data_IF_812205247955
#
_entry.id   IF_812205247955
#
_cell.length_a   1.000
_cell.length_b   1.000
_cell.length_c   1.000
_cell.angle_alpha   90.00
_cell.angle_beta   90.00
_cell.angle_gamma   90.00
#
_symmetry.space_group_name_H-M   'P 1'
#
loop_
_entity.id
_entity.type
_entity.pdbx_description
1 polymer ?
#
# COMPACT_ATOMS: atom_id res chain seq x y z
N UNK A 1 -11.07 -9.47 10.27
CA UNK A 1 -9.92 -8.93 8.91
C UNK A 1 -8.60 -8.57 9.79
N UNK A 2 -7.14 -8.84 10.83
CA UNK A 2 -6.67 -8.63 11.31
C UNK A 2 -5.31 -8.28 10.88
N UNK A 3 -5.16 -6.75 10.23
CA UNK A 3 -4.11 -6.51 9.51
C UNK A 3 -3.56 -5.22 9.72
N UNK A 4 -2.08 -4.78 9.41
CA UNK A 4 -1.77 -3.57 9.58
C UNK A 4 -2.03 -2.79 7.74
N UNK A 5 -2.60 -1.62 8.07
CA UNK A 5 -2.43 -1.49 6.69
C UNK A 5 -2.37 0.45 6.58
N UNK A 6 -1.34 0.53 5.46
CA UNK A 6 -0.32 1.72 5.08
C UNK A 6 -1.44 3.07 4.96
N UNK A 7 -0.74 3.92 5.92
CA UNK A 7 -1.52 5.32 5.33
C UNK A 7 -0.96 6.39 4.67
N UNK A 8 0.16 6.51 5.27
CA UNK A 8 1.62 7.54 5.05
C UNK A 8 3.00 6.96 4.90
N UNK A 9 3.79 7.55 4.12
CA UNK A 9 4.81 7.89 4.53
C UNK A 9 4.78 8.34 5.82
N UNK A 10 6.22 8.09 6.88
CA UNK A 10 6.32 8.72 7.91
C UNK A 10 6.90 9.88 7.98
N UNK A 11 7.95 10.44 6.84
CA UNK A 11 8.08 11.66 6.86
C UNK A 11 7.32 12.62 5.69
N UNK A 12 6.18 12.08 5.35
CA UNK A 12 5.07 13.53 4.75
C UNK A 12 4.44 13.96 6.22
N UNK A 13 4.59 13.55 7.65
CA UNK A 13 4.03 13.56 8.63
C UNK A 13 4.68 14.02 9.60
N UNK A 14 5.49 15.45 9.63
CA UNK A 14 6.34 16.43 10.55
C UNK A 14 5.81 16.47 12.14
N UNK A 15 6.43 16.66 12.75
CA UNK A 15 6.12 17.57 13.82
C UNK A 15 5.35 18.64 14.20
N UNK A 16 4.31 18.43 14.96
CA UNK A 16 3.12 19.27 14.02
C UNK A 16 2.22 19.42 13.01
N UNK A 17 2.40 18.80 12.18
CA UNK A 17 1.48 18.55 11.00
C UNK A 17 0.68 17.45 11.30
N UNK A 18 -0.79 17.19 10.96
CA UNK A 18 -1.90 16.65 10.71
C UNK A 18 -2.91 16.69 10.20
N UNK A 19 -3.22 15.52 9.33
CA UNK A 19 -4.27 15.61 7.94
C UNK A 19 -5.45 14.70 8.23
N UNK A 20 -6.40 14.66 7.25
CA UNK A 20 -7.53 13.66 7.09
C UNK A 20 -6.60 12.24 6.58
N UNK A 21 -6.83 11.35 6.61
CA UNK A 21 -6.75 10.11 5.71
C UNK A 21 -8.45 9.49 5.49
N UNK A 22 -8.08 8.59 4.89
CA UNK A 22 -9.56 7.46 4.94
C UNK A 22 -9.16 6.48 4.59
N UNK A 23 -9.50 5.31 5.07
CA UNK A 23 -9.51 3.85 5.21
C UNK A 23 -10.25 2.72 5.87
N UNK A 24 -10.95 2.36 4.79
CA UNK A 24 -11.96 1.49 4.90
C UNK A 24 -13.29 1.91 5.37
N UNK A 25 -13.41 3.34 4.05
CA UNK A 25 -14.71 3.94 4.30
C UNK A 25 -15.03 5.20 5.45
N UNK A 26 -13.70 5.01 6.20
CA UNK A 26 -13.87 5.63 7.72
C UNK A 26 -12.41 6.71 7.44
N UNK A 27 -12.94 8.15 7.60
CA UNK A 27 -12.48 9.13 8.14
C UNK A 27 -11.39 9.47 9.41
N UNK A 28 -10.23 9.17 9.40
CA UNK A 28 -9.72 9.27 10.38
C UNK A 28 -8.47 10.66 10.90
N UNK A 29 -8.44 11.15 11.42
CA UNK A 29 -7.21 12.04 11.72
C UNK A 29 -5.85 11.07 12.08
N UNK A 30 -4.83 11.30 11.11
CA UNK A 30 -3.23 11.62 11.73
C UNK A 30 -2.83 12.88 12.29
N UNK A 31 -2.12 12.61 12.78
CA UNK A 31 -0.74 13.92 13.01
C UNK A 31 -0.21 13.34 14.09
N UNK A 32 1.12 14.39 14.19
CA UNK A 32 2.93 13.66 14.41
C UNK A 32 2.98 15.08 15.67
N UNK A 33 2.79 15.12 16.79
CA UNK A 33 3.35 15.76 18.14
C UNK A 33 4.78 15.24 18.55
N UNK A 34 5.26 14.95 19.75
CA UNK A 34 6.42 14.05 19.89
C UNK A 34 5.96 12.60 19.37
N UNK A 35 4.98 11.69 19.36
CA UNK A 35 4.43 10.95 18.64
C UNK A 35 3.61 11.02 17.68
N UNK A 36 3.23 9.98 16.75
CA UNK A 36 2.26 9.88 16.09
C UNK A 36 0.82 9.38 16.54
N UNK A 37 -0.22 9.96 16.02
CA UNK A 37 -1.47 9.64 16.96
C UNK A 37 -2.83 9.49 15.62
N UNK A 38 -3.44 8.98 16.02
CA UNK A 38 -4.73 8.70 15.11
C UNK A 38 -5.72 8.68 15.70
N UNK A 39 -6.96 9.43 15.40
CA UNK A 39 -8.34 9.82 16.53
C UNK A 39 -9.38 9.68 14.93
N UNK A 40 -11.03 10.05 15.58
CA UNK A 40 -11.85 9.84 14.86
C UNK A 40 -11.61 11.15 14.16
N UNK A 41 -12.27 11.89 12.85
CA UNK A 41 -11.70 12.97 12.01
C UNK A 41 -13.35 13.47 12.39
N UNK A 42 -14.57 13.59 13.02
CA UNK A 42 -15.67 14.33 13.52
C UNK A 42 -16.01 14.64 15.11
N UNK A 43 -15.97 15.39 15.33
CA UNK A 43 -15.97 16.31 16.62
C UNK A 43 -17.39 15.84 17.41
N UNK A 44 -18.07 15.10 18.05
CA UNK A 44 -18.83 14.55 18.92
C UNK A 44 -19.72 15.62 19.21
N UNK A 45 -19.40 16.57 19.24
CA UNK A 45 -20.35 18.41 19.37
C UNK A 45 -21.13 18.15 18.30
N UNK A 46 -21.24 18.29 16.96
CA UNK A 46 -21.95 19.11 15.80
C UNK A 46 -21.00 18.42 14.61
N UNK A 47 -20.22 17.23 14.67
CA UNK A 47 -19.63 16.63 13.40
C UNK A 47 -18.57 17.06 12.81
N UNK A 48 -18.39 18.27 13.58
CA UNK A 48 -17.02 19.37 12.81
C UNK A 48 -15.62 18.53 12.19
N UNK A 49 -14.86 18.57 11.07
CA UNK A 49 -14.13 18.05 10.46
C UNK A 49 -12.64 18.31 11.24
N UNK A 50 -12.75 17.53 12.17
CA UNK A 50 -11.26 17.82 12.67
C UNK A 50 -9.91 18.66 12.12
N UNK A 51 -9.45 17.36 11.32
CA UNK A 51 -8.29 17.98 10.47
C UNK A 51 -8.50 19.48 9.07
N UNK A 52 -9.99 19.70 9.35
CA UNK A 52 -10.03 21.58 8.91
C UNK A 52 -10.02 22.45 9.80
N UNK A 53 -9.27 22.23 11.37
CA UNK A 53 -9.04 22.64 12.45
C UNK A 53 -8.07 23.30 12.07
N UNK A 54 -7.05 23.10 13.53
CA UNK A 54 -5.85 23.62 13.87
C UNK A 54 -5.16 22.90 14.66
N UNK A 55 -3.80 22.89 14.72
CA UNK A 55 -3.42 22.53 16.23
C UNK A 55 -2.56 23.44 16.59
N UNK A 56 -2.27 23.34 18.15
CA UNK A 56 -2.09 23.97 19.41
C UNK A 56 -1.63 23.62 20.30
N UNK A 57 -0.44 23.61 21.08
CA UNK A 57 0.10 23.09 22.05
C UNK A 57 -0.16 21.88 22.45
N UNK A 58 -0.16 20.65 21.26
CA UNK A 58 -0.38 19.45 21.17
C UNK A 58 -1.92 19.32 21.18
N UNK A 59 -2.68 19.92 20.85
CA UNK A 59 -3.98 19.43 21.01
C UNK A 59 -4.79 20.05 19.55
N UNK A 60 -5.58 19.62 19.42
CA UNK A 60 -6.60 19.62 18.04
C UNK A 60 -7.77 20.63 18.32
N UNK A 61 -7.50 21.52 17.64
CA UNK A 61 -9.27 22.51 17.81
C UNK A 61 -9.67 22.25 16.90
N UNK A 62 -11.12 22.11 17.36
CA UNK A 62 -12.27 21.69 15.95
C UNK A 62 -12.55 23.23 15.56
N UNK A 63 -12.46 22.84 13.70
CA UNK A 63 -12.59 24.08 13.30
C UNK A 63 -14.17 25.16 13.81
N UNK A 64 -14.78 24.30 14.61
CA UNK A 64 -16.54 24.76 14.17
C UNK A 64 -16.44 25.72 15.23
N UNK A 65 -16.60 25.15 16.89
CA UNK A 65 -16.38 25.11 18.42
C UNK A 65 -15.36 26.00 19.15
N UNK A 66 -14.59 25.70 18.80
CA UNK A 66 -13.06 25.49 19.03
C UNK A 66 -12.64 24.49 20.13
N UNK A 67 -13.50 23.30 20.18
CA UNK A 67 -13.53 22.51 21.28
C UNK A 67 -11.50 21.74 20.90
N UNK A 68 -11.13 21.73 22.14
CA UNK A 68 -10.07 21.24 22.26
C UNK A 68 -9.18 20.14 22.30
N UNK A 69 -9.41 18.85 21.69
CA UNK A 69 -8.89 17.68 22.46
C UNK A 69 -7.18 17.22 22.17
N UNK A 70 -6.96 17.18 23.11
CA UNK A 70 -5.07 16.69 22.99
C UNK A 70 -5.01 15.44 22.34
N UNK A 71 -3.69 15.11 22.25
CA UNK A 71 -3.31 13.71 21.56
C UNK A 71 -4.14 12.05 21.54
N UNK A 72 -4.53 12.17 22.80
CA UNK A 72 -5.06 11.14 23.42
C UNK A 72 -6.51 10.88 23.03
N UNK A 73 -7.28 12.35 22.42
CA UNK A 73 -8.16 12.42 21.97
C UNK A 73 -9.30 12.36 22.92
N UNK A 74 -8.77 13.45 24.37
CA UNK A 74 -9.68 14.10 25.55
C UNK A 74 -10.16 14.99 25.24
N UNK A 75 -11.20 15.16 25.07
CA UNK A 75 -11.50 17.16 25.18
C UNK A 75 -10.55 17.49 26.77
N UNK A 76 -10.61 18.40 26.24
CA UNK A 76 -9.16 19.29 27.11
C UNK A 76 -10.08 20.76 27.57
N UNK A 77 -10.48 21.32 26.32
CA UNK A 77 -11.12 22.27 27.16
C UNK A 77 -12.18 22.45 26.04
N UNK A 78 -13.49 23.80 26.54
CA UNK A 78 -14.94 23.64 25.70
C UNK A 78 -15.01 25.59 25.55
N UNK A 79 -14.14 25.81 24.93
CA UNK A 79 -13.93 27.92 24.95
C UNK A 79 -15.29 28.43 25.45
N UNK A 80 -16.45 28.20 25.06
CA UNK A 80 -17.53 29.17 25.12
C UNK A 80 -17.94 29.38 26.64
N UNK A 81 -17.68 27.85 27.59
CA UNK A 81 -18.06 27.85 28.91
C UNK A 81 -16.67 27.65 29.54
N UNK A 82 -15.02 27.82 29.32
CA UNK A 82 -14.25 27.43 29.94
C UNK A 82 -14.20 25.95 30.65
N UNK A 83 -15.10 25.71 30.11
CA UNK A 83 -15.07 24.07 31.14
C UNK A 83 -14.02 23.04 30.57
N UNK A 84 -13.30 21.99 31.28
CA UNK A 84 -12.64 20.87 31.14
C UNK A 84 -13.77 19.47 31.39
N UNK A 85 -14.84 19.29 30.69
CA UNK A 85 -15.89 18.41 30.88
C UNK A 85 -15.21 16.75 31.05
N UNK A 86 -15.50 16.04 32.36
CA UNK A 86 -14.85 14.81 32.13
C UNK A 86 -15.78 13.80 31.51
N UNK A 87 -14.65 12.83 30.57
CA UNK A 87 -15.79 11.71 29.84
C UNK A 87 -15.82 11.72 28.42
N UNK A 88 -15.67 13.11 28.12
CA UNK A 88 -15.60 12.85 26.44
C UNK A 88 -14.61 12.86 25.95
N UNK A 89 -14.27 11.98 25.34
CA UNK A 89 -12.96 11.26 23.95
C UNK A 89 -13.44 10.85 22.75
N UNK A 90 -12.37 11.08 22.01
CA UNK A 90 -12.68 11.14 20.54
C UNK A 90 -12.26 9.62 20.91
N UNK A 91 -12.53 8.59 19.89
CA UNK A 91 -12.19 7.12 19.36
C UNK A 91 -10.73 7.37 19.06
N UNK A 92 -9.50 6.27 19.67
CA UNK A 92 -8.72 6.86 19.11
C UNK A 92 -7.95 5.27 18.77
N UNK A 93 -7.37 5.55 17.25
CA UNK A 93 -6.83 4.17 16.77
C UNK A 93 -5.15 3.79 16.91
N UNK A 94 -5.16 2.15 17.08
CA UNK A 94 -3.78 2.30 17.29
C UNK A 94 -2.84 2.47 15.80
N UNK A 95 -1.68 2.67 16.35
CA UNK A 95 -1.07 3.18 14.79
C UNK A 95 0.61 3.41 15.13
N UNK A 96 1.40 2.39 14.50
CA UNK A 96 2.73 2.73 14.54
C UNK A 96 3.80 2.93 13.11
N UNK A 97 4.76 2.92 13.41
CA UNK A 97 5.56 3.38 12.41
C UNK A 97 6.69 2.38 12.24
N UNK A 98 6.72 1.72 10.75
CA UNK A 98 7.59 0.45 10.59
C UNK A 98 7.51 0.59 8.68
N UNK A 99 9.55 0.77 8.76
CA UNK A 99 9.19 0.57 7.46
C UNK A 99 9.59 1.76 6.58
N UNK A 100 9.29 3.06 7.32
CA UNK A 100 9.64 4.46 6.76
C UNK A 100 7.78 4.78 6.57
N UNK A 101 7.26 3.81 7.37
CA UNK A 101 5.78 3.90 6.82
C UNK A 101 4.94 4.11 8.38
N UNK A 102 3.66 4.85 8.25
CA UNK A 102 2.69 4.77 9.37
C UNK A 102 1.81 3.44 8.81
N UNK A 103 1.44 2.84 10.12
CA UNK A 103 0.18 1.91 9.67
C UNK A 103 -0.65 2.14 10.71
N UNK A 104 -2.05 1.69 10.24
CA UNK A 104 -2.89 1.43 11.20
C UNK A 104 -3.39 0.05 11.53
N UNK A 105 -4.01 -0.44 12.31
CA UNK A 105 -4.09 -1.41 13.21
C UNK A 105 -5.66 -1.80 13.15
N UNK A 106 -6.16 -2.95 12.26
CA UNK A 106 -7.14 -3.66 12.13
C UNK A 106 -7.71 -4.88 12.96
N UNK A 107 -8.44 -5.30 13.45
CA UNK A 107 -8.55 -6.61 14.22
C UNK A 107 -7.33 -6.44 15.38
N UNK A 108 -6.58 -7.68 15.06
CA UNK A 108 -5.42 -7.89 16.18
C UNK A 108 -4.65 -8.80 15.46
N UNK A 109 -3.65 -7.85 14.28
CA UNK A 109 -2.77 -8.37 13.80
C UNK A 109 -1.43 -9.08 15.00
N UNK A 110 -1.18 -10.49 14.73
CA UNK A 110 0.08 -10.87 15.72
C UNK A 110 1.42 -10.47 14.74
N UNK A 111 1.36 -10.24 13.73
CA UNK A 111 2.50 -10.36 13.05
C UNK A 111 3.51 -8.69 13.07
N UNK A 112 4.80 -9.16 12.56
CA UNK A 112 5.32 -7.62 12.45
C UNK A 112 5.75 -7.17 10.99
N UNK A 113 5.10 -5.95 9.99
CA UNK A 113 5.58 -5.86 8.91
C UNK A 113 6.74 -6.28 8.30
N UNK A 114 8.04 -5.54 9.38
CA UNK A 114 8.89 -5.51 8.82
C UNK A 114 10.12 -6.57 8.69
N UNK A 115 9.15 -8.08 8.87
CA UNK A 115 9.70 -9.15 8.51
C UNK A 115 9.10 -9.42 6.81
N UNK A 116 8.77 -9.00 6.31
CA UNK A 116 7.64 -8.96 4.68
C UNK A 116 8.83 -8.64 3.87
N UNK A 117 10.11 -7.32 4.59
CA UNK A 117 10.72 -6.89 3.55
C UNK A 117 11.99 -6.38 4.41
N UNK A 118 12.72 -7.36 4.01
CA UNK A 118 14.25 -7.62 5.29
C UNK A 118 15.06 -6.60 4.74
N UNK A 119 15.07 -6.41 3.60
CA UNK A 119 16.29 -5.49 2.75
C UNK A 119 16.07 -4.14 3.20
N UNK A 120 14.74 -3.61 3.52
CA UNK A 120 14.86 -2.30 3.83
C UNK A 120 15.65 -2.13 5.49
N UNK A 121 15.66 -2.51 6.27
CA UNK A 121 16.71 -3.03 7.28
C UNK A 121 18.60 -2.89 6.98
N UNK A 122 18.87 -3.39 6.00
CA UNK A 122 20.13 -3.63 5.49
C UNK A 122 20.74 -2.58 4.84
N UNK A 123 21.83 -2.61 5.22
CA UNK A 123 22.38 -1.18 5.13
C UNK A 123 23.16 -1.30 3.39
N UNK A 124 23.28 -2.98 3.06
CA UNK A 124 23.59 -2.39 1.92
C UNK A 124 22.40 -2.38 0.53
N UNK A 125 21.91 -2.04 1.02
CA UNK A 125 20.59 -1.77 -0.17
C UNK A 125 19.86 -0.55 0.24
N UNK A 126 20.38 0.63 -0.81
CA UNK A 126 19.67 1.88 -1.18
C UNK A 126 17.96 1.61 -0.84
N UNK A 127 17.16 2.26 -0.19
CA UNK A 127 15.79 2.23 -0.59
C UNK A 127 15.48 3.29 -0.98
N UNK A 128 13.98 3.30 -1.75
CA UNK A 128 13.52 4.47 -2.70
C UNK A 128 11.73 4.20 -2.51
N UNK A 129 11.47 5.54 -1.58
CA UNK A 129 10.19 5.54 -1.86
C UNK A 129 9.49 6.13 -3.12
N UNK A 130 8.20 4.96 -3.95
CA UNK A 130 7.98 5.37 -4.61
C UNK A 130 6.30 5.94 -3.94
N UNK A 131 5.29 6.55 -4.72
CA UNK A 131 4.36 7.06 -4.57
C UNK A 131 4.00 8.24 -3.64
N UNK A 132 3.14 8.78 -2.74
CA UNK A 132 1.82 7.78 -2.70
C UNK A 132 0.43 7.76 -4.36
N UNK A 133 0.42 6.23 -4.81
CA UNK A 133 -0.10 6.46 -5.86
C UNK A 133 -1.99 6.09 -5.32
N UNK A 134 -2.94 6.46 -5.91
CA UNK A 134 -4.15 6.45 -5.44
C UNK A 134 -4.91 5.68 -6.84
N UNK A 135 -5.18 4.44 -6.50
CA UNK A 135 -5.84 3.69 -7.75
C UNK A 135 -7.53 3.86 -7.52
N UNK A 136 -8.27 3.87 -8.62
CA UNK A 136 -9.65 4.09 -8.72
C UNK A 136 -9.99 2.30 -8.70
N UNK A 137 -9.79 1.51 -8.43
CA UNK A 137 -10.34 0.05 -8.00
C UNK A 137 -9.90 -0.45 -6.39
N UNK A 138 -10.60 -1.37 -6.48
CA UNK A 138 -10.59 -2.47 -5.44
C UNK A 138 -9.17 -2.59 -5.27
N UNK A 139 -8.80 -2.52 -3.59
CA UNK A 139 -7.67 -3.77 -3.25
C UNK A 139 -6.79 -4.70 -4.07
N UNK A 140 -7.72 -5.48 -3.65
CA UNK A 140 -7.89 -7.15 -4.44
C UNK A 140 -7.28 -7.15 -6.03
N UNK A 141 -8.10 -6.33 -6.39
CA UNK A 141 -7.87 -5.78 -7.80
C UNK A 141 -6.40 -4.92 -8.54
N UNK A 142 -5.91 -4.24 -7.39
CA UNK A 142 -4.92 -3.89 -7.44
C UNK A 142 -3.20 -4.52 -7.18
N UNK A 143 -3.51 -5.19 -6.16
CA UNK A 143 -2.67 -6.60 -5.67
C UNK A 143 -2.48 -7.46 -6.91
N UNK A 144 -4.33 -7.49 -7.36
CA UNK A 144 -3.95 -8.97 -8.40
C UNK A 144 -3.06 -8.20 -9.66
N UNK A 145 -3.15 -7.13 -9.97
CA UNK A 145 -2.39 -6.61 -11.25
C UNK A 145 -1.11 -6.57 -11.29
N UNK A 146 -0.77 -5.94 -9.73
CA UNK A 146 0.57 -6.18 -9.30
C UNK A 146 1.18 -7.57 -9.44
N UNK A 147 0.83 -8.32 -9.25
CA UNK A 147 1.25 -10.18 -9.39
C UNK A 147 0.90 -10.75 -10.93
N UNK A 148 0.53 -10.37 -11.76
CA UNK A 148 0.40 -10.69 -13.05
C UNK A 148 1.43 -10.11 -13.52
N UNK A 149 2.30 -10.73 -14.85
CA UNK A 149 3.03 -10.35 -15.53
C UNK A 149 2.66 -10.95 -16.78
N UNK A 150 1.24 -11.01 -17.48
CA UNK A 150 1.06 -11.61 -18.36
C UNK A 150 1.06 -9.87 -19.52
N UNK A 151 0.81 -8.72 -18.61
CA UNK A 151 0.62 -7.59 -19.39
C UNK A 151 1.56 -6.62 -19.46
N UNK A 152 2.78 -7.46 -18.75
CA UNK A 152 3.90 -6.18 -19.09
C UNK A 152 4.37 -6.14 -20.74
N UNK A 153 4.68 -7.08 -21.50
CA UNK A 153 4.36 -6.64 -22.82
C UNK A 153 3.48 -5.93 -23.58
N UNK A 154 2.36 -5.43 -23.35
CA UNK A 154 1.41 -4.74 -23.83
C UNK A 154 1.21 -3.48 -23.10
N UNK A 155 0.84 -3.34 -21.75
CA UNK A 155 0.73 -1.85 -20.79
C UNK A 155 2.36 -1.33 -20.61
N UNK A 156 3.18 -2.09 -20.23
CA UNK A 156 4.13 -1.57 -19.99
C UNK A 156 5.51 -2.07 -21.60
N UNK A 157 4.55 -1.94 -22.33
CA UNK A 157 5.47 -2.20 -23.68
C UNK A 157 6.87 -1.21 -23.94
N UNK A 158 7.82 -1.60 -24.07
CA UNK A 158 9.16 -0.85 -23.90
C UNK A 158 9.87 -0.79 -22.97
N UNK A 159 9.22 -1.34 -21.28
CA UNK A 159 9.48 -0.47 -20.42
C UNK A 159 9.48 -1.86 -19.94
N UNK A 160 8.64 -2.62 -18.99
CA UNK A 160 8.63 -4.34 -18.76
C UNK A 160 8.95 -5.12 -19.64
N UNK A 161 8.04 -4.69 -20.73
CA UNK A 161 7.90 -5.92 -21.74
C UNK A 161 8.12 -5.45 -23.35
N UNK A 162 7.81 -6.69 -24.05
CA UNK A 162 8.13 -6.05 -25.65
C UNK A 162 7.35 -7.22 -26.41
N UNK A 163 6.46 -6.89 -27.24
CA UNK A 163 5.51 -6.87 -28.06
C UNK A 163 6.16 -8.87 -28.86
N UNK A 164 7.30 -8.89 -29.06
CA UNK A 164 7.81 -9.55 -29.77
C UNK A 164 8.12 -10.86 -29.00
N UNK A 165 7.60 -10.48 -27.52
CA UNK A 165 7.66 -12.20 -26.62
C UNK A 165 6.85 -11.97 -25.26
N UNK A 166 5.35 -12.45 -26.06
CA UNK A 166 4.36 -12.41 -25.27
C UNK A 166 4.07 -13.29 -24.28
N UNK A 167 4.62 -14.38 -24.44
CA UNK A 167 5.01 -15.61 -23.87
C UNK A 167 5.69 -15.46 -22.42
N UNK A 168 4.49 -16.16 -21.25
CA UNK A 168 4.98 -16.25 -20.14
C UNK A 168 4.79 -17.96 -19.90
N UNK A 169 6.13 -18.29 -19.73
CA UNK A 169 6.53 -19.73 -19.63
C UNK A 169 5.92 -20.52 -17.87
N UNK A 170 5.43 -21.57 -18.25
CA UNK A 170 5.45 -22.04 -16.63
C UNK A 170 6.42 -21.71 -15.99
N UNK A 171 5.49 -21.26 -14.35
CA UNK A 171 5.91 -21.24 -13.23
C UNK A 171 5.14 -22.13 -12.35
N UNK A 172 5.94 -22.24 -10.87
CA UNK A 172 5.54 -22.39 -9.55
C UNK A 172 4.68 -21.43 -8.96
N UNK A 173 3.73 -22.04 -8.41
CA UNK A 173 2.75 -21.34 -7.30
C UNK A 173 2.75 -22.15 -6.15
N UNK A 174 2.56 -21.65 -4.83
CA UNK A 174 2.17 -22.40 -3.83
C UNK A 174 1.21 -21.69 -2.88
N UNK A 175 0.25 -21.59 -2.15
CA UNK A 175 0.15 -20.88 -1.32
C UNK A 175 -0.17 -21.78 0.34
N UNK A 176 0.68 -21.07 1.41
CA UNK A 176 0.77 -21.52 2.70
C UNK A 176 0.82 -21.06 3.76
N UNK A 177 1.74 -20.85 5.10
CA UNK A 177 1.05 -20.22 6.12
C UNK A 177 1.59 -18.94 5.66
N UNK A 178 2.82 -18.76 4.70
CA UNK A 178 3.66 -17.71 4.04
C UNK A 178 2.67 -16.48 3.20
N UNK A 179 1.42 -16.99 3.02
CA UNK A 179 0.30 -16.42 1.69
C UNK A 179 1.02 -17.17 0.64
N UNK A 180 0.90 -16.48 -0.65
CA UNK A 180 0.55 -16.96 -2.00
C UNK A 180 2.60 -16.58 -1.96
N UNK A 181 3.20 -17.72 -2.85
CA UNK A 181 4.29 -17.58 -3.31
C UNK A 181 4.24 -18.20 -4.75
N UNK A 182 4.62 -17.38 -5.93
CA UNK A 182 4.97 -17.13 -6.90
C UNK A 182 6.53 -17.61 -7.84
N UNK A 183 7.36 -18.20 -7.83
CA UNK A 183 8.96 -18.62 -8.45
C UNK A 183 8.90 -19.16 -9.84
N UNK A 184 10.11 -18.71 -10.01
CA UNK A 184 10.31 -19.04 -11.63
C UNK A 184 9.85 -18.55 -12.53
N UNK A 185 8.89 -16.97 -12.16
CA UNK A 185 8.33 -16.40 -13.10
C UNK A 185 9.04 -15.58 -14.15
N UNK A 186 9.37 -16.02 -15.79
CA UNK A 186 10.05 -15.89 -16.31
C UNK A 186 9.29 -14.26 -17.39
N UNK A 187 10.01 -13.42 -17.47
CA UNK A 187 9.54 -12.34 -18.74
C UNK A 187 10.52 -12.17 -19.72
N UNK A 188 10.44 -11.76 -20.58
CA UNK A 188 11.30 -10.61 -21.55
C UNK A 188 11.60 -9.62 -21.20
N UNK A 189 12.28 -8.87 -20.73
CA UNK A 189 12.55 -7.54 -20.54
C UNK A 189 13.43 -6.78 -21.56
N UNK A 190 13.39 -5.60 -22.30
CA UNK A 190 14.09 -4.89 -23.29
C UNK A 190 15.62 -4.21 -22.53
N UNK A 191 15.19 -3.65 -21.50
CA UNK A 191 16.59 -3.35 -20.54
C UNK A 191 16.04 -3.36 -18.99
N UNK A 192 15.94 -4.75 -18.61
CA UNK A 192 16.09 -5.11 -17.21
C UNK A 192 17.14 -4.20 -15.52
N UNK A 193 18.09 -3.81 -16.77
CA UNK A 193 19.72 -2.88 -15.97
C UNK A 193 19.84 -2.04 -16.48
N UNK A 194 18.85 -1.12 -17.15
CA UNK A 194 19.33 -0.39 -18.00
C UNK A 194 20.59 0.23 -18.79
N UNK A 195 20.89 -0.79 -19.16
CA UNK A 195 22.88 -1.70 -20.36
C UNK A 195 21.72 -1.68 -21.40
N UNK A 196 20.78 -1.32 -21.77
CA UNK A 196 19.89 -1.41 -23.22
C UNK A 196 20.36 -2.75 -23.62
N UNK A 197 20.33 -3.94 -22.89
CA UNK A 197 20.20 -4.87 -23.55
C UNK A 197 19.16 -6.08 -23.29
N UNK A 198 18.10 -6.52 -23.83
CA UNK A 198 17.34 -7.58 -23.36
C UNK A 198 17.52 -8.59 -23.53
N UNK A 199 16.97 -8.94 -22.38
CA UNK A 199 17.26 -10.80 -21.99
C UNK A 199 15.85 -11.56 -20.94
N UNK A 200 15.56 -12.61 -20.91
CA UNK A 200 14.84 -12.85 -20.09
C UNK A 200 14.97 -12.80 -18.22
N UNK A 201 14.46 -12.24 -17.48
CA UNK A 201 14.33 -11.78 -16.14
C UNK A 201 13.54 -12.77 -15.47
N UNK A 202 14.12 -13.98 -14.34
CA UNK A 202 13.61 -14.26 -13.51
C UNK A 202 12.57 -13.53 -12.17
N UNK A 203 11.93 -14.10 -11.55
CA UNK A 203 10.94 -12.95 -10.62
C UNK A 203 10.49 -13.89 -10.00
N UNK A 204 10.47 -13.54 -8.27
CA UNK A 204 9.85 -14.39 -7.56
C UNK A 204 8.97 -13.04 -6.67
N UNK A 205 7.60 -13.51 -6.71
CA UNK A 205 6.64 -12.75 -6.41
C UNK A 205 5.94 -13.29 -4.88
N UNK A 206 5.88 -12.80 -4.16
CA UNK A 206 5.37 -13.04 -2.56
C UNK A 206 4.21 -12.32 -2.61
N UNK A 207 2.49 -12.39 -2.08
CA UNK A 207 1.39 -12.00 -1.04
C UNK A 207 1.74 -12.55 0.03
N UNK A 208 2.62 -11.96 1.29
CA UNK A 208 2.41 -12.46 2.65
C UNK A 208 1.04 -12.18 3.19
N UNK A 209 0.40 -11.10 2.96
CA UNK A 209 -0.43 -10.55 3.50
C UNK A 209 -1.83 -10.41 2.37
N UNK A 210 -3.06 -9.79 2.45
CA UNK A 210 -4.21 -9.62 1.45
C UNK A 210 -3.57 -8.41 1.13
N UNK A 211 -2.62 -7.59 1.36
CA UNK A 211 -2.92 -6.20 0.47
C UNK A 211 -1.06 -5.89 0.68
N UNK A 212 -0.15 -7.04 0.50
CA UNK A 212 1.51 -6.64 0.96
C UNK A 212 1.46 -7.45 -0.34
N UNK A 213 2.18 -7.21 -1.05
CA UNK A 213 3.04 -7.71 -2.53
C UNK A 213 4.92 -7.05 -2.49
N UNK A 214 5.53 -8.35 -2.06
CA UNK A 214 6.95 -8.33 -2.43
C UNK A 214 7.25 -8.93 -3.77
N UNK A 215 8.05 -8.46 -4.59
CA UNK A 215 8.58 -9.06 -5.07
C UNK A 215 10.64 -8.99 -5.62
N UNK A 216 11.16 -10.42 -5.98
CA UNK A 216 12.66 -10.00 -5.83
C UNK A 216 12.86 -10.09 -7.40
N UNK A 217 13.84 -9.81 -8.44
CA UNK A 217 14.83 -10.47 -9.17
C UNK A 217 16.44 -10.62 -8.75
N UNK A 218 17.45 -11.16 -9.05
CA UNK A 218 18.09 -11.54 -8.92
C UNK A 218 19.45 -12.10 -9.87
N UNK A 219 20.45 -11.27 -10.35
CA UNK A 219 21.13 -11.27 -11.24
C UNK A 219 23.09 -11.32 -10.94
N UNK A 220 23.34 -12.23 -10.59
CA UNK A 220 24.21 -12.22 -10.37
C UNK A 220 24.82 -11.77 -8.43
N UNK A 221 25.38 -10.82 -8.60
CA UNK A 221 25.48 -10.24 -7.13
C UNK A 221 24.23 -9.38 -6.83
N UNK A 222 23.35 -8.65 -7.90
CA UNK A 222 22.48 -7.58 -8.07
C UNK A 222 21.43 -8.34 -7.48
N UNK A 223 20.41 -7.54 -6.87
CA UNK A 223 19.82 -7.77 -6.02
C UNK A 223 18.47 -6.46 -6.05
N UNK A 224 17.44 -6.67 -6.57
CA UNK A 224 16.09 -5.87 -6.91
C UNK A 224 15.08 -6.43 -6.21
N UNK A 225 15.03 -6.03 -5.05
CA UNK A 225 13.06 -5.97 -4.83
C UNK A 225 12.70 -5.22 -4.77
N UNK A 226 11.04 -5.04 -4.28
CA UNK A 226 10.15 -3.95 -4.41
C UNK A 226 8.77 -4.63 -3.35
N UNK A 227 8.55 -3.65 -2.35
CA UNK A 227 7.16 -3.69 -1.77
C UNK A 227 6.69 -3.02 -1.79
N UNK A 228 5.41 -3.18 -1.84
CA UNK A 228 4.14 -2.66 -2.15
C UNK A 228 2.79 -2.79 -1.04
N UNK A 229 2.17 -1.82 -0.41
CA UNK A 229 1.22 -1.93 0.42
C UNK A 229 -0.29 -1.41 -0.01
N UNK A 230 -1.31 -1.89 -0.30
CA UNK A 230 -2.18 -1.69 -0.97
C UNK A 230 -3.42 -0.90 0.23
N UNK A 231 -3.72 -0.57 0.54
CA UNK A 231 -4.48 0.21 1.49
C UNK A 231 -6.22 0.30 0.89
N UNK A 232 -7.02 0.17 0.83
CA UNK A 232 -8.48 -0.06 0.59
C UNK A 232 -8.54 1.22 1.41
N UNK A 233 -9.28 2.46 0.68
CA UNK A 233 -9.91 3.90 1.18
C UNK A 233 -11.33 3.44 1.52
N UNK A 234 -11.70 2.60 -0.06
CA UNK A 234 -12.97 2.75 -0.19
C UNK A 234 -13.73 1.70 -0.98
N UNK A 235 -14.47 1.13 -1.34
CA UNK A 235 -14.46 -0.01 -2.08
C UNK A 235 -14.26 -0.17 -3.56
N UNK A 236 -13.99 0.92 -4.40
CA UNK A 236 -13.50 1.14 -5.53
C UNK A 236 -12.61 2.40 -5.88
N UNK A 237 -11.66 2.00 -4.29
CA UNK A 237 -10.31 3.50 -4.27
C UNK A 237 -9.75 2.58 -3.27
N UNK A 238 -7.94 2.90 -3.66
CA UNK A 238 -7.28 2.07 -3.10
C UNK A 238 -5.63 3.05 -3.18
N UNK A 239 -5.01 2.99 -1.85
CA UNK A 239 -3.75 3.71 -1.72
C UNK A 239 -2.61 2.59 -1.78
N UNK A 240 -1.57 2.94 -2.96
CA UNK A 240 -0.64 2.55 -2.80
C UNK A 240 0.72 2.85 -2.68
N UNK A 241 1.51 2.71 -1.36
CA UNK A 241 2.88 2.69 -1.17
C UNK A 241 3.61 1.93 -1.24
N UNK A 242 4.95 2.21 -2.52
CA UNK A 242 5.93 1.30 -2.47
C UNK A 242 6.89 1.72 -1.70
N UNK A 243 8.11 0.59 -1.70
CA UNK A 243 9.56 1.06 -1.53
C UNK A 243 10.31 -0.12 -2.54
N UNK A 244 11.58 0.61 -3.27
CA UNK A 244 12.69 -0.41 -4.16
C UNK A 244 13.59 -0.70 -3.34
N UNK A 245 14.18 -1.55 -2.91
CA UNK A 245 15.48 -2.03 -2.35
C UNK A 245 16.00 -2.28 -3.53
N UNK A 246 17.37 -2.07 -3.40
CA UNK A 246 18.71 -2.22 -4.08
C UNK A 246 20.44 -2.18 -4.08
N UNK A 247 20.37 -2.97 -4.25
CA UNK A 247 22.32 -3.19 -3.51
C UNK A 247 23.04 -2.65 -4.84
N UNK A 248 22.63 -1.64 -6.26
CA UNK A 248 23.36 -1.40 -7.17
C UNK A 248 23.40 -0.15 -7.44
N UNK A 249 23.15 0.52 -8.68
CA UNK A 249 23.40 1.58 -9.30
C UNK A 249 23.34 2.81 -8.81
N UNK A 250 24.32 2.94 -7.47
CA UNK A 250 23.98 3.96 -6.25
C UNK A 250 24.62 5.44 -6.97
N UNK A 251 25.49 5.34 -7.97
CA UNK A 251 25.55 6.76 -9.19
C UNK A 251 23.94 7.34 -9.67
N UNK A 252 23.16 6.32 -9.99
CA UNK A 252 21.96 7.08 -10.66
C UNK A 252 21.16 7.05 -9.45
N UNK A 253 20.29 8.67 -9.48
CA UNK A 253 19.21 9.64 -9.08
C UNK A 253 18.35 8.68 -8.71
N UNK A 254 18.07 9.29 -7.30
CA UNK A 254 16.63 8.22 -6.77
C UNK A 254 15.61 8.63 -7.58
N UNK A 255 15.18 10.13 -8.13
CA UNK A 255 14.62 10.87 -8.73
C UNK A 255 14.19 9.89 -10.14
N UNK A 256 15.27 9.78 -10.52
CA UNK A 256 15.27 8.94 -12.02
C UNK A 256 14.60 7.33 -11.75
N UNK A 257 14.99 6.33 -10.84
CA UNK A 257 14.73 5.53 -10.75
C UNK A 257 12.76 5.37 -10.07
N UNK A 258 13.23 6.55 -8.98
CA UNK A 258 11.20 6.65 -9.14
C UNK A 258 10.15 7.03 -10.23
N UNK A 259 11.04 8.16 -10.76
CA UNK A 259 10.03 8.04 -11.98
C UNK A 259 10.06 7.11 -13.20
N UNK A 260 11.20 6.14 -12.88
CA UNK A 260 10.29 4.93 -13.56
C UNK A 260 9.23 3.90 -13.26
N UNK A 261 9.37 3.98 -12.09
CA UNK A 261 8.56 3.52 -10.97
C UNK A 261 7.19 4.43 -11.33
N UNK A 262 6.76 5.22 -10.89
CA UNK A 262 5.96 6.51 -11.52
C UNK A 262 5.47 6.13 -12.92
N UNK A 263 6.00 6.21 -13.67
CA UNK A 263 5.59 4.99 -15.09
C UNK A 263 4.79 4.68 -15.50
N UNK A 264 5.36 3.40 -14.44
CA UNK A 264 4.90 2.13 -14.85
C UNK A 264 3.43 2.13 -13.94
N UNK A 265 3.37 2.29 -12.81
CA UNK A 265 2.08 3.09 -11.83
C UNK A 265 1.34 3.58 -12.64
N UNK A 266 1.78 4.63 -13.29
CA UNK A 266 0.92 5.31 -14.09
C UNK A 266 -0.30 4.61 -15.06
N UNK A 267 0.44 3.42 -15.82
CA UNK A 267 -0.01 2.75 -16.62
C UNK A 267 -0.76 1.91 -16.57
N UNK A 268 -0.79 1.39 -15.62
CA UNK A 268 -1.50 0.27 -14.70
C UNK A 268 -2.79 1.08 -14.06
N UNK A 269 -2.71 2.32 -13.27
CA UNK A 269 -3.96 2.86 -13.02
C UNK A 269 -4.82 3.31 -14.10
N UNK A 270 -4.41 3.33 -15.38
CA UNK A 270 -4.85 3.86 -16.18
C UNK A 270 -5.80 2.91 -16.89
N UNK A 271 -5.64 1.52 -16.85
CA UNK A 271 -5.91 0.04 -16.56
C UNK A 271 -6.95 -0.01 -16.22
N UNK A 272 -6.57 -0.19 -14.85
CA UNK A 272 -7.77 -0.58 -13.33
C UNK A 272 -8.78 0.86 -13.71
N UNK A 273 -8.83 1.98 -13.77
CA UNK A 273 -9.88 2.85 -14.03
C UNK A 273 -10.85 2.65 -14.79
N UNK A 274 -10.39 1.57 -16.05
CA UNK A 274 -11.66 1.46 -16.59
C UNK A 274 -11.81 -0.21 -16.49
N UNK A 275 -11.36 -1.06 -15.65
CA UNK A 275 -11.68 -1.90 -15.19
C UNK A 275 -12.81 -2.61 -14.54
N UNK A 276 -13.67 -3.06 -15.15
CA UNK A 276 -15.32 -3.72 -14.31
C UNK A 276 -15.74 -5.05 -14.23
N UNK A 277 -15.92 -5.77 -13.40
CA UNK A 277 -16.69 -4.76 -11.78
C UNK A 277 -15.13 -4.11 -11.19
N UNK A 278 -15.75 -3.48 -10.49
CA UNK A 278 -14.13 -3.06 -9.54
C UNK A 278 -13.95 -3.49 -8.65
N UNK A 279 -14.78 -4.53 -8.06
CA UNK A 279 -14.69 -5.55 -7.10
C UNK A 279 -13.76 -6.72 -7.84
N UNK A 280 -13.13 -7.38 -7.16
CA UNK A 280 -12.45 -8.54 -7.42
C UNK A 280 -13.27 -9.71 -7.41
N UNK A 281 -13.51 -10.37 -8.29
CA UNK A 281 -14.52 -11.78 -8.65
C UNK A 281 -14.17 -13.13 -8.21
N UNK A 282 -13.96 -13.12 -7.08
CA UNK A 282 -13.57 -14.51 -5.78
C UNK A 282 -14.21 -15.97 -6.46
N UNK A 283 -15.53 -15.68 -7.65
CA UNK A 283 -16.05 -16.97 -7.79
C UNK A 283 -15.27 -17.42 -9.47
N UNK A 284 -14.09 -18.36 -9.60
CA UNK A 284 -13.51 -18.35 -10.44
C UNK A 284 -14.33 -17.98 -11.72
N UNK A 285 -15.58 -18.75 -11.81
CA UNK A 285 -16.26 -19.00 -13.00
C UNK A 285 -16.75 -17.57 -13.37
N UNK A 286 -16.50 -16.67 -12.83
CA UNK A 286 -17.21 -15.12 -12.81
C UNK A 286 -16.24 -14.62 -14.44
N UNK A 287 -14.78 -15.20 -14.50
CA UNK A 287 -13.87 -14.83 -15.49
C UNK A 287 -13.21 -15.66 -15.64
N UNK A 288 -12.64 -15.86 -17.20
CA UNK A 288 -12.20 -16.99 -17.74
C UNK A 288 -10.50 -16.68 -17.24
N UNK A 289 -10.21 -17.74 -16.98
CA UNK A 289 -8.53 -17.56 -16.77
C UNK A 289 -7.63 -18.47 -17.72
N UNK A 290 -6.42 -18.30 -18.12
CA UNK A 290 -5.34 -19.20 -18.61
C UNK A 290 -4.26 -19.57 -17.96
N UNK A 291 -3.26 -20.16 -18.48
CA UNK A 291 -2.29 -20.95 -17.47
C UNK A 291 -1.24 -19.73 -17.05
N UNK A 292 -1.36 -19.01 -17.52
CA UNK A 292 -0.42 -17.33 -17.19
C UNK A 292 -1.22 -16.96 -16.04
N UNK A 293 -2.24 -17.27 -15.26
CA UNK A 293 -2.58 -16.37 -14.32
C UNK A 293 -2.90 -17.17 -13.09
N UNK A 294 -1.81 -18.30 -13.11
CA UNK A 294 -2.03 -18.94 -11.63
C UNK A 294 -1.56 -18.10 -10.52
N UNK A 295 -0.70 -17.56 -10.55
CA UNK A 295 -0.98 -16.66 -9.04
C UNK A 295 -1.80 -15.66 -8.93
N UNK A 296 -2.88 -15.40 -9.62
CA UNK A 296 -4.50 -14.73 -9.57
C UNK A 296 -5.00 -15.38 -9.26
N UNK A 297 -5.17 -16.82 -9.42
CA UNK A 297 -6.18 -17.76 -8.99
C UNK A 297 -5.66 -18.45 -7.89
N UNK A 298 -4.74 -18.31 -7.32
CA UNK A 298 -3.91 -18.93 -6.00
C UNK A 298 -4.15 -17.55 -5.23
N UNK A 299 -4.17 -16.43 -5.14
CA UNK A 299 -4.54 -15.18 -4.40
C UNK A 299 -5.95 -15.45 -4.06
N UNK A 300 -7.02 -15.21 -5.35
CA UNK A 300 -8.76 -14.93 -5.33
C UNK A 300 -8.91 -16.42 -4.35
N UNK A 301 -8.51 -17.74 -4.60
CA UNK A 301 -8.79 -18.91 -3.70
C UNK A 301 -8.74 -18.22 -2.36
N UNK A 302 -7.31 -17.73 -2.30
CA UNK A 302 -6.69 -17.98 -0.52
C UNK A 302 -7.21 -16.48 0.00
N UNK A 303 -7.76 -15.67 -0.61
CA UNK A 303 -8.88 -14.13 -0.07
C UNK A 303 -10.43 -14.74 0.00
N UNK A 304 -11.15 -15.43 -0.69
CA UNK A 304 -11.80 -16.73 -0.10
C UNK A 304 -12.15 -17.50 0.80
N UNK A 305 -10.24 -17.69 1.04
CA UNK A 305 -10.13 -18.80 2.61
C UNK A 305 -10.42 -17.69 3.21
N UNK A 306 -9.85 -16.60 3.49
CA UNK A 306 -9.54 -15.94 4.30
C UNK A 306 -11.21 -15.02 5.07
N UNK A 307 -11.87 -15.41 4.23
CA UNK A 307 -13.29 -14.71 4.11
C UNK A 307 -13.27 -13.14 3.93
N UNK A 308 -12.48 -12.53 2.89
CA UNK A 308 -12.30 -11.04 2.10
C UNK A 308 -12.71 -11.18 1.54
N UNK A 309 -14.24 -10.46 1.30
CA UNK A 309 -14.71 -10.12 0.90
C UNK A 309 -14.76 -9.33 -0.52
N UNK A 310 -15.29 -8.65 -1.33
CA UNK A 310 -14.38 -8.62 -2.66
C UNK A 310 -15.03 -6.80 -2.59
N UNK A 311 -15.30 -6.31 -1.55
CA UNK A 311 -15.71 -4.98 -0.89
C UNK A 311 -15.42 -4.98 0.52
N UNK A 312 -14.13 -4.90 0.54
CA UNK A 312 -13.87 -4.91 2.47
C UNK A 312 -14.77 -3.58 2.74
N UNK A 313 -15.85 -3.61 3.71
CA UNK A 313 -15.92 -2.71 4.75
C UNK A 313 -15.59 -3.11 6.21
#
# INVERSE_FOLDING_TARGET
MDEWLAIAFSDQLKEGDFRGVEVLGKEILIGRSREIFALDNRCPHRGGKLSSGRMKDARIVCPYHGWEYDINGRLSIIPSTRLKPPGISLRRYEIKESLGIIWIKIGNPIYDVSSFFPEYTNSNFRKISCGPYIFKNSAPRVVENLIDVSHFPYVHSGLLGDLRFTEVPDYDVQLGKEGVIADNIKVWQPNPDGLIQGKWVTYKYKVPRPFLVYFSKNDSSKIFSMFFSVTPISEDESLVLAFIAMNYAYDVPEEKIRGFEDEVMKQDMKVLEDEEPKYLPLDLKKEIHCPADKASIYYRTWLKELGIDCCVK
#
